data_IF_215412058410
#
_entry.id   IF_215412058410
#
_cell.length_a   1.000
_cell.length_b   1.000
_cell.length_c   1.000
_cell.angle_alpha   90.00
_cell.angle_beta   90.00
_cell.angle_gamma   90.00
#
_symmetry.space_group_name_H-M   'P 1'
#
loop_
_entity.id
_entity.type
_entity.pdbx_description
1 polymer ?
#
# COMPACT_ATOMS: atom_id res chain seq x y z
N UNK A 1 -48.45 -11.83 -21.33
CA UNK A 1 -48.02 -11.35 -20.59
C UNK A 1 -46.90 -11.91 -19.05
N UNK A 2 -46.53 -11.70 -18.96
CA UNK A 2 -45.24 -12.22 -17.58
C UNK A 2 -45.77 -11.04 -16.35
N UNK A 3 -46.56 -11.91 -15.68
CA UNK A 3 -46.54 -11.03 -14.20
C UNK A 3 -45.14 -11.34 -13.65
N UNK A 4 -44.64 -10.18 -13.36
CA UNK A 4 -43.30 -9.87 -12.60
C UNK A 4 -44.46 -9.87 -10.86
N UNK A 5 -43.98 -11.08 -10.46
CA UNK A 5 -44.36 -11.05 -8.98
C UNK A 5 -43.22 -10.24 -8.20
N UNK A 6 -43.48 -9.19 -8.21
CA UNK A 6 -42.48 -9.06 -7.10
C UNK A 6 -43.19 -9.00 -5.36
N UNK A 7 -42.19 -9.93 -5.01
CA UNK A 7 -42.56 -10.55 -3.81
C UNK A 7 -42.40 -9.00 -3.04
N UNK A 8 -43.27 -8.02 -2.71
CA UNK A 8 -42.72 -7.09 -1.40
C UNK A 8 -42.43 -7.65 -0.16
N UNK A 9 -41.28 -7.62 -0.12
CA UNK A 9 -40.44 -8.27 1.12
C UNK A 9 -40.79 -7.08 2.29
N UNK A 10 -41.86 -7.31 2.67
CA UNK A 10 -42.54 -6.79 3.73
C UNK A 10 -42.38 -6.97 5.23
N UNK A 11 -41.13 -7.71 5.22
CA UNK A 11 -40.61 -8.91 6.44
C UNK A 11 -39.01 -8.36 6.62
N UNK A 12 -38.01 -7.54 5.48
CA UNK A 12 -36.91 -7.83 6.11
C UNK A 12 -36.41 -6.71 7.36
N UNK A 13 -35.92 -7.34 8.50
CA UNK A 13 -35.67 -6.97 9.53
C UNK A 13 -34.70 -5.50 9.06
N UNK A 14 -35.53 -4.26 9.79
CA UNK A 14 -34.53 -2.94 9.36
C UNK A 14 -32.64 -3.03 9.26
N UNK A 15 -32.23 -4.41 9.85
CA UNK A 15 -31.29 -4.16 9.84
C UNK A 15 -30.94 -6.20 9.24
N UNK A 16 -29.42 -6.17 8.86
CA UNK A 16 -29.28 -7.31 8.02
C UNK A 16 -28.78 -7.95 9.78
N UNK A 17 -28.73 -9.18 10.10
CA UNK A 17 -28.16 -9.54 11.26
C UNK A 17 -26.44 -9.79 11.34
N UNK A 18 -25.98 -9.35 12.45
CA UNK A 18 -24.43 -9.06 11.87
C UNK A 18 -23.54 -10.60 12.36
N UNK A 19 -22.93 -11.20 12.28
CA UNK A 19 -22.12 -12.18 12.48
C UNK A 19 -21.03 -12.39 12.45
N UNK A 20 -20.02 -12.37 13.47
CA UNK A 20 -18.65 -11.61 13.15
C UNK A 20 -17.82 -13.19 12.54
N UNK A 21 -18.41 -14.46 12.80
CA UNK A 21 -18.14 -16.28 12.76
C UNK A 21 -19.21 -17.18 12.53
N UNK A 22 -19.38 -17.06 11.19
CA UNK A 22 -20.40 -18.87 10.51
C UNK A 22 -21.07 -20.01 12.22
N UNK A 23 -21.42 -19.94 11.69
CA UNK A 23 -22.16 -21.02 13.32
C UNK A 23 -22.15 -22.57 13.06
N UNK A 24 -21.91 -23.18 13.53
CA UNK A 24 -21.28 -24.23 13.49
C UNK A 24 -22.14 -24.92 14.58
N UNK A 25 -22.10 -26.61 14.02
CA UNK A 25 -22.73 -27.73 14.74
C UNK A 25 -21.98 -27.78 16.03
N UNK A 26 -20.10 -27.84 16.10
CA UNK A 26 -19.47 -27.95 17.04
C UNK A 26 -19.44 -26.70 17.95
N UNK A 27 -18.52 -27.01 18.93
CA UNK A 27 -17.36 -26.18 19.63
C UNK A 27 -16.82 -25.69 19.05
N UNK A 28 -16.96 -24.01 18.41
CA UNK A 28 -15.36 -23.33 17.79
C UNK A 28 -14.28 -23.18 18.28
N UNK A 29 -14.28 -23.36 19.55
CA UNK A 29 -12.59 -23.28 20.16
C UNK A 29 -11.72 -24.69 20.14
N UNK A 30 -12.68 -25.75 19.93
CA UNK A 30 -12.12 -26.87 20.29
C UNK A 30 -12.18 -27.93 18.81
N UNK A 31 -12.95 -27.52 18.04
CA UNK A 31 -12.82 -28.30 16.92
C UNK A 31 -13.32 -26.88 15.52
N UNK A 32 -12.66 -26.06 15.37
CA UNK A 32 -12.78 -25.09 14.34
C UNK A 32 -12.39 -25.74 12.86
N UNK A 33 -11.51 -26.20 12.61
CA UNK A 33 -11.08 -27.21 11.23
C UNK A 33 -12.30 -28.05 10.91
N UNK A 34 -13.16 -28.44 11.33
CA UNK A 34 -14.32 -29.55 11.45
C UNK A 34 -15.62 -28.39 11.38
N UNK A 35 -15.66 -27.70 10.46
CA UNK A 35 -16.90 -26.84 10.05
C UNK A 35 -17.72 -27.46 9.26
N UNK A 36 -19.01 -27.52 10.34
CA UNK A 36 -20.16 -28.48 10.20
C UNK A 36 -21.48 -26.68 9.80
N UNK A 37 -21.74 -26.06 9.12
CA UNK A 37 -22.49 -24.84 8.78
C UNK A 37 -23.88 -25.37 9.33
N UNK A 38 -24.31 -24.46 10.27
CA UNK A 38 -25.71 -24.62 10.06
C UNK A 38 -26.96 -24.00 10.19
N UNK A 39 -27.86 -24.21 8.78
CA UNK A 39 -28.38 -23.47 8.27
C UNK A 39 -29.07 -22.35 8.97
N UNK A 40 -29.23 -21.05 8.37
CA UNK A 40 -29.80 -19.94 8.80
C UNK A 40 -31.01 -19.45 8.03
N UNK A 41 -31.93 -18.97 8.01
CA UNK A 41 -33.17 -18.33 7.17
C UNK A 41 -32.71 -16.84 7.24
N UNK A 42 -32.34 -16.43 5.72
CA UNK A 42 -32.52 -15.26 5.71
C UNK A 42 -30.67 -14.76 5.13
N UNK A 43 -30.95 -13.70 5.18
CA UNK A 43 -29.80 -13.09 4.87
C UNK A 43 -28.41 -12.36 5.99
N UNK A 44 -27.39 -12.76 5.95
CA UNK A 44 -26.85 -12.39 7.27
C UNK A 44 -25.15 -11.60 6.72
N UNK A 45 -25.01 -10.56 7.79
CA UNK A 45 -23.73 -9.85 7.43
C UNK A 45 -22.37 -10.58 8.09
N UNK A 46 -21.54 -11.47 7.27
CA UNK A 46 -20.70 -11.90 7.45
C UNK A 46 -19.25 -11.72 7.22
N UNK A 47 -18.84 -10.20 7.69
CA UNK A 47 -17.15 -10.07 7.08
C UNK A 47 -16.63 -11.20 7.54
N UNK A 48 -15.42 -11.24 6.31
CA UNK A 48 -14.39 -12.13 6.39
C UNK A 48 -13.35 -12.41 7.26
N UNK A 49 -12.86 -12.78 8.44
CA UNK A 49 -11.58 -12.34 9.36
C UNK A 49 -10.56 -12.90 8.08
N UNK A 50 -10.15 -12.38 7.25
CA UNK A 50 -9.22 -12.58 6.60
C UNK A 50 -8.77 -10.87 5.79
N UNK A 51 -7.46 -11.31 5.40
CA UNK A 51 -6.90 -9.86 4.84
C UNK A 51 -7.77 -10.11 3.40
N UNK A 52 -8.64 -8.44 3.71
CA UNK A 52 -8.93 -8.20 2.12
C UNK A 52 -8.51 -7.80 0.92
N UNK A 53 -8.28 -8.55 -0.13
CA UNK A 53 -7.73 -8.06 -1.45
C UNK A 53 -8.02 -6.74 -2.40
N UNK A 54 -7.27 -6.41 -2.26
CA UNK A 54 -7.73 -4.49 -3.16
C UNK A 54 -9.02 -5.13 -4.14
N UNK A 55 -8.48 -5.63 -4.97
CA UNK A 55 -9.18 -5.93 -6.24
C UNK A 55 -10.60 -6.48 -5.50
N UNK A 56 -11.33 -7.48 -4.39
CA UNK A 56 -12.09 -7.51 -3.94
C UNK A 56 -13.02 -6.64 -3.17
N UNK A 57 -12.27 -5.16 -2.60
CA UNK A 57 -13.26 -4.08 -2.02
C UNK A 57 -12.34 -3.13 -2.12
N UNK A 58 -12.62 -2.46 -3.37
CA UNK A 58 -11.96 -0.97 -3.91
C UNK A 58 -12.20 0.13 -2.85
N UNK A 59 -11.27 0.44 -2.31
CA UNK A 59 -11.96 2.06 -1.20
C UNK A 59 -12.37 2.70 -1.90
N UNK A 60 -13.17 3.36 -1.30
CA UNK A 60 -13.75 4.56 -1.66
C UNK A 60 -13.12 5.37 -2.71
N UNK A 61 -11.72 5.92 -2.56
CA UNK A 61 -11.11 7.15 -2.86
C UNK A 61 -10.93 6.54 -4.60
N UNK A 62 -10.88 5.24 -4.65
CA UNK A 62 -10.52 4.83 -6.18
C UNK A 62 -11.53 4.37 -7.26
N UNK A 63 -13.09 4.95 -6.14
CA UNK A 63 -13.93 4.51 -6.95
C UNK A 63 -14.62 5.97 -7.46
N UNK A 64 -14.91 6.00 -8.92
CA UNK A 64 -15.32 6.81 -9.89
C UNK A 64 -16.66 7.86 -8.55
N UNK A 65 -16.31 8.85 -9.34
CA UNK A 65 -18.01 10.08 -8.43
C UNK A 65 -18.74 9.53 -8.24
N UNK A 66 -19.12 8.77 -9.17
CA UNK A 66 -20.77 8.48 -9.82
C UNK A 66 -21.42 6.72 -9.71
N UNK A 67 -20.26 6.04 -8.95
CA UNK A 67 -19.91 4.80 -8.69
C UNK A 67 -21.14 4.58 -7.38
N UNK A 68 -22.15 3.82 -8.12
CA UNK A 68 -23.54 3.69 -6.64
C UNK A 68 -22.89 2.74 -5.32
N UNK A 69 -21.53 2.09 -5.62
CA UNK A 69 -21.04 1.43 -4.56
C UNK A 69 -20.14 2.47 -3.62
N UNK A 70 -19.80 3.78 -3.71
CA UNK A 70 -19.31 4.92 -3.28
C UNK A 70 -19.85 5.06 -1.88
N UNK A 71 -21.14 5.21 -1.76
CA UNK A 71 -21.59 5.41 -0.12
C UNK A 71 -21.15 3.94 0.53
N UNK A 72 -21.45 3.15 0.06
CA UNK A 72 -21.12 1.99 0.66
C UNK A 72 -19.87 1.20 1.41
N UNK A 73 -18.96 1.28 -0.08
CA UNK A 73 -17.71 2.06 0.50
C UNK A 73 -17.00 2.93 1.89
N UNK A 74 -17.35 3.99 2.05
CA UNK A 74 -17.16 4.98 2.98
C UNK A 74 -17.50 4.16 4.00
N UNK A 75 -18.59 3.36 4.57
CA UNK A 75 -19.05 2.65 5.52
C UNK A 75 -17.96 1.82 6.42
N UNK A 76 -16.48 1.31 5.24
CA UNK A 76 -15.52 0.92 5.83
C UNK A 76 -14.05 1.70 6.37
N UNK A 77 -14.46 2.96 6.28
CA UNK A 77 -13.52 4.00 6.54
C UNK A 77 -13.22 3.41 7.85
N UNK A 78 -12.20 3.65 8.12
CA UNK A 78 -11.57 3.80 9.55
C UNK A 78 -11.52 4.94 9.95
N UNK A 79 -11.77 4.94 11.66
CA UNK A 79 -12.22 6.39 12.36
C UNK A 79 -11.03 6.84 12.39
N UNK A 80 -11.27 8.15 12.54
CA UNK A 80 -10.03 8.95 12.79
C UNK A 80 -9.11 8.91 14.17
N UNK A 81 -9.70 8.79 15.04
CA UNK A 81 -8.95 8.01 16.51
C UNK A 81 -8.45 6.62 16.09
N UNK A 82 -8.78 5.98 15.90
CA UNK A 82 -7.53 4.25 14.96
C UNK A 82 -7.07 5.09 13.92
N UNK A 83 -6.86 6.06 13.12
CA UNK A 83 -5.75 6.33 12.47
C UNK A 83 -5.23 7.55 12.96
N UNK A 84 -5.05 7.98 14.25
CA UNK A 84 -4.51 8.47 15.05
C UNK A 84 -3.11 7.93 15.72
N UNK A 85 -3.60 6.51 16.53
CA UNK A 85 -3.16 5.70 17.05
C UNK A 85 -2.22 4.98 16.27
N UNK A 86 -2.49 4.74 14.39
CA UNK A 86 -1.55 3.83 13.79
C UNK A 86 0.22 4.31 13.60
N UNK A 87 1.22 3.52 14.19
CA UNK A 87 1.99 3.94 13.89
C UNK A 87 3.03 4.06 12.71
N UNK A 88 3.53 5.77 12.44
CA UNK A 88 3.90 6.37 11.29
C UNK A 88 5.64 5.39 10.76
N UNK A 89 4.82 4.73 9.57
CA UNK A 89 5.85 3.83 9.08
C UNK A 89 6.97 4.93 8.45
N UNK A 90 6.40 5.90 7.77
CA UNK A 90 7.04 6.61 6.80
C UNK A 90 6.81 8.19 6.78
N UNK A 91 7.07 8.90 7.41
CA UNK A 91 5.88 10.31 7.51
C UNK A 91 6.95 11.32 6.10
N UNK A 92 6.15 11.65 5.17
CA UNK A 92 6.26 12.91 3.82
C UNK A 92 5.98 13.98 4.19
N UNK A 93 6.69 14.53 3.97
CA UNK A 93 5.76 16.33 4.13
C UNK A 93 4.73 16.35 3.07
N UNK A 94 3.44 17.32 3.20
CA UNK A 94 2.29 17.18 2.45
C UNK A 94 2.74 18.29 1.67
N UNK A 95 2.05 18.24 0.68
CA UNK A 95 2.37 18.89 -0.47
C UNK A 95 2.29 20.46 -0.46
N UNK A 96 1.49 21.17 0.97
CA UNK A 96 2.17 22.58 0.73
C UNK A 96 3.33 23.10 1.94
N UNK A 97 3.97 21.42 2.47
CA UNK A 97 5.24 21.90 3.57
C UNK A 97 6.29 21.47 2.81
N UNK A 98 6.14 21.05 1.34
CA UNK A 98 7.57 20.97 0.81
C UNK A 98 7.95 21.92 0.41
N UNK A 99 9.64 21.53 0.64
CA UNK A 99 10.39 22.85 0.04
C UNK A 99 11.27 23.02 -1.63
N UNK A 100 10.90 24.51 -1.39
CA UNK A 100 11.49 23.93 -2.98
C UNK A 100 12.59 25.16 -3.14
N UNK A 101 13.82 24.80 -2.01
CA UNK A 101 14.83 25.74 -2.13
C UNK A 101 15.46 25.86 -2.89
N UNK A 102 15.78 24.49 -4.05
CA UNK A 102 16.76 24.18 -4.64
C UNK A 102 16.49 24.92 -6.30
N UNK A 103 17.47 26.32 -6.57
CA UNK A 103 16.94 26.75 -7.97
C UNK A 103 17.78 26.00 -9.32
N UNK A 104 17.65 26.14 -10.28
CA UNK A 104 18.23 25.60 -11.67
C UNK A 104 20.16 26.07 -11.12
N UNK A 105 20.27 27.52 -11.19
CA UNK A 105 21.73 27.92 -10.94
C UNK A 105 22.29 26.87 -10.12
N UNK A 106 21.88 26.90 -8.86
CA UNK A 106 22.37 25.82 -7.52
C UNK A 106 22.78 24.31 -8.53
N UNK A 107 21.75 23.92 -9.19
CA UNK A 107 21.97 22.49 -9.63
C UNK A 107 23.06 22.36 -10.69
N UNK A 108 22.97 23.34 -11.49
CA UNK A 108 24.17 23.52 -12.51
C UNK A 108 25.55 23.62 -11.57
N UNK A 109 25.84 24.88 -11.00
CA UNK A 109 26.63 24.82 -10.26
C UNK A 109 27.36 23.31 -9.31
N UNK A 110 26.30 22.83 -8.80
CA UNK A 110 26.59 21.17 -8.49
C UNK A 110 27.44 20.36 -9.41
N UNK A 111 26.60 20.53 -10.85
CA UNK A 111 27.03 19.59 -11.49
C UNK A 111 28.67 20.36 -12.02
N UNK A 112 28.79 21.81 -12.34
CA UNK A 112 30.06 22.11 -12.59
C UNK A 112 31.31 21.60 -11.84
N UNK A 113 31.23 21.76 -10.63
CA UNK A 113 32.05 21.71 -9.35
C UNK A 113 32.07 20.00 -9.09
N UNK A 114 31.46 18.94 -9.75
CA UNK A 114 31.58 17.39 -9.68
C UNK A 114 32.07 17.36 -10.86
N UNK A 115 31.85 17.95 -11.78
CA UNK A 115 32.52 17.34 -13.12
C UNK A 115 34.38 17.87 -13.13
N UNK A 116 34.69 19.32 -12.32
CA UNK A 116 36.05 19.56 -12.27
C UNK A 116 36.51 18.51 -11.14
N UNK A 117 36.42 17.95 -10.15
CA UNK A 117 36.56 17.09 -9.20
C UNK A 117 35.78 16.03 -8.56
N UNK A 118 35.71 14.70 -9.07
CA UNK A 118 34.77 14.43 -8.57
C UNK A 118 35.09 13.32 -7.48
N UNK A 119 36.44 13.45 -6.97
CA UNK A 119 36.76 12.71 -6.06
C UNK A 119 36.47 13.87 -4.36
N UNK A 120 37.02 14.95 -4.75
CA UNK A 120 36.89 15.94 -4.31
C UNK A 120 35.44 16.32 -3.74
N UNK A 121 34.08 16.25 -5.09
CA UNK A 121 33.13 17.13 -4.60
C UNK A 121 31.87 15.91 -4.61
N UNK A 122 32.51 14.82 -3.44
CA UNK A 122 31.11 13.71 -3.12
C UNK A 122 30.21 13.87 -3.22
N UNK A 123 29.07 12.99 -2.91
CA UNK A 123 27.78 13.80 -3.18
C UNK A 123 27.40 14.06 -1.37
N UNK A 124 28.72 14.15 -0.46
CA UNK A 124 28.28 14.12 0.95
C UNK A 124 28.70 15.30 1.12
N UNK A 125 29.82 16.23 0.81
CA UNK A 125 30.43 17.30 0.51
C UNK A 125 29.71 17.94 0.00
N UNK A 126 29.02 17.85 -1.38
CA UNK A 126 28.24 18.84 -2.05
C UNK A 126 26.74 19.33 -1.53
N UNK A 127 26.46 17.85 -0.36
CA UNK A 127 25.67 17.84 0.51
C UNK A 127 25.52 19.20 1.56
N UNK A 128 26.36 19.28 2.62
CA UNK A 128 27.04 20.26 3.33
C UNK A 128 27.35 21.16 2.86
N UNK A 129 28.04 21.73 1.43
CA UNK A 129 27.74 22.58 0.76
C UNK A 129 26.77 23.92 0.57
N UNK A 130 25.47 22.62 -0.11
CA UNK A 130 24.29 23.58 -0.36
C UNK A 130 23.27 23.24 0.66
N UNK A 131 23.47 22.69 1.35
CA UNK A 131 22.60 22.28 2.55
C UNK A 131 20.99 21.78 1.84
N UNK A 132 21.42 20.39 1.19
CA UNK A 132 20.73 19.87 0.72
C UNK A 132 20.62 18.36 0.93
N UNK A 133 19.47 17.73 0.99
CA UNK A 133 19.52 16.08 1.21
C UNK A 133 19.89 15.39 -0.12
N UNK A 134 21.07 14.32 0.87
CA UNK A 134 21.84 13.21 -0.14
C UNK A 134 21.03 12.89 -1.28
N UNK A 135 19.93 12.34 -0.75
CA UNK A 135 18.18 11.52 -1.80
C UNK A 135 18.50 12.99 -2.64
N UNK A 136 18.21 13.64 -2.45
CA UNK A 136 17.90 14.69 -3.79
C UNK A 136 19.05 15.07 -4.51
N UNK A 137 20.36 15.24 -4.08
CA UNK A 137 21.40 15.42 -4.98
C UNK A 137 21.93 13.95 -5.87
N UNK A 138 21.11 12.84 -5.43
CA UNK A 138 21.33 11.59 -6.39
C UNK A 138 20.57 11.50 -7.20
N UNK A 139 19.55 12.22 -7.28
CA UNK A 139 18.42 12.37 -8.59
C UNK A 139 19.04 13.54 -9.48
N UNK A 140 19.54 14.83 -8.66
CA UNK A 140 19.65 15.70 -9.84
C UNK A 140 20.83 15.34 -10.86
N UNK A 141 21.81 14.37 -10.06
CA UNK A 141 22.92 13.69 -10.66
C UNK A 141 23.24 12.53 -11.38
N UNK A 142 21.91 11.96 -11.48
CA UNK A 142 21.41 10.78 -12.13
C UNK A 142 22.27 10.05 -13.40
N UNK A 143 21.65 11.36 -14.39
CA UNK A 143 22.52 11.39 -15.41
C UNK A 143 23.87 11.47 -15.64
N UNK A 144 24.80 12.28 -15.09
CA UNK A 144 25.81 11.86 -15.02
C UNK A 144 26.37 11.22 -14.24
N UNK A 145 26.44 10.31 -13.62
CA UNK A 145 26.46 8.78 -12.64
C UNK A 145 27.08 8.30 -13.94
N UNK A 146 28.09 7.74 -14.11
CA UNK A 146 29.12 6.52 -15.24
C UNK A 146 28.20 5.46 -14.86
N UNK A 147 27.52 4.89 -15.80
CA UNK A 147 26.70 3.62 -15.73
C UNK A 147 27.58 2.84 -15.55
N UNK A 148 28.47 2.42 -14.72
CA UNK A 148 29.23 1.08 -14.17
C UNK A 148 28.61 -0.07 -14.39
N UNK A 149 28.73 -0.57 -15.95
CA UNK A 149 28.47 -1.93 -16.07
C UNK A 149 29.44 -3.15 -15.39
N UNK A 150 29.14 -2.98 -13.87
CA UNK A 150 29.82 -3.87 -13.16
C UNK A 150 29.58 -5.46 -13.49
N UNK A 151 30.04 -6.01 -13.98
CA UNK A 151 29.82 -7.69 -14.40
C UNK A 151 29.52 -8.18 -13.00
N UNK A 152 28.26 -8.49 -13.21
CA UNK A 152 27.29 -9.45 -11.95
C UNK A 152 27.76 -10.56 -12.12
N UNK A 153 28.73 -11.35 -11.50
CA UNK A 153 29.19 -12.33 -11.12
C UNK A 153 28.32 -12.79 -10.36
N UNK A 154 26.93 -13.29 -10.52
CA UNK A 154 26.10 -13.79 -9.22
C UNK A 154 26.43 -15.28 -9.05
N UNK A 155 27.92 -15.73 -10.00
CA UNK A 155 28.08 -16.92 -8.59
C UNK A 155 28.97 -16.83 -7.28
N UNK A 156 29.34 -15.65 -7.37
CA UNK A 156 30.04 -14.59 -6.10
C UNK A 156 28.95 -14.62 -5.08
N UNK A 157 27.44 -14.37 -5.38
CA UNK A 157 26.47 -13.34 -4.39
C UNK A 157 26.01 -15.09 -3.42
N UNK A 158 26.05 -15.26 -2.02
CA UNK A 158 25.63 -15.68 -0.91
C UNK A 158 24.49 -16.00 -1.22
N UNK A 159 23.74 -17.37 -0.99
CA UNK A 159 22.24 -17.61 -1.36
C UNK A 159 21.17 -16.64 -0.62
N UNK A 160 21.49 -16.56 0.69
CA UNK A 160 20.50 -15.73 1.47
C UNK A 160 20.46 -14.22 1.07
N UNK A 161 21.28 -13.66 -0.01
CA UNK A 161 21.05 -12.18 -0.51
C UNK A 161 19.87 -12.72 -1.47
N UNK A 162 20.18 -13.58 -2.33
CA UNK A 162 19.06 -14.01 -3.82
C UNK A 162 18.12 -14.34 -3.19
N UNK A 163 17.83 -15.30 -2.13
CA UNK A 163 16.87 -15.44 -1.27
C UNK A 163 16.06 -14.26 -0.44
N UNK A 164 16.67 -13.12 -0.56
CA UNK A 164 15.96 -12.09 0.10
C UNK A 164 15.45 -10.93 -0.93
N UNK A 165 16.10 -11.03 -2.35
CA UNK A 165 15.71 -10.51 -3.45
C UNK A 165 14.42 -10.95 -3.95
N UNK A 166 14.82 -12.52 -4.07
CA UNK A 166 13.43 -13.49 -4.10
C UNK A 166 11.99 -13.10 -3.59
N UNK A 167 12.17 -12.68 -2.43
CA UNK A 167 11.14 -12.60 -1.22
C UNK A 167 10.91 -11.20 -1.60
N UNK A 168 11.43 -10.54 -1.95
CA UNK A 168 10.53 -8.69 -2.19
C UNK A 168 10.28 -8.84 -3.90
N UNK A 169 10.64 -9.59 -4.54
CA UNK A 169 10.23 -9.46 -6.54
C UNK A 169 8.76 -10.67 -6.10
N UNK A 170 8.65 -11.18 -5.10
CA UNK A 170 7.58 -12.25 -4.55
C UNK A 170 6.40 -11.25 -4.07
N UNK A 171 6.73 -10.49 -3.19
CA UNK A 171 6.24 -9.23 -2.41
C UNK A 171 5.49 -8.46 -3.63
N UNK A 172 6.53 -7.77 -4.37
CA UNK A 172 6.09 -6.83 -5.45
C UNK A 172 5.02 -8.20 -6.35
N UNK A 173 5.08 -9.12 -6.50
CA UNK A 173 3.98 -9.68 -7.58
C UNK A 173 2.88 -9.94 -6.88
N UNK A 174 2.66 -9.96 -5.48
CA UNK A 174 1.88 -9.99 -4.47
C UNK A 174 1.78 -11.50 -4.57
N UNK A 175 2.37 -12.24 -3.82
CA UNK A 175 2.95 -13.77 -4.60
C UNK A 175 3.15 -14.00 -2.85
N UNK A 176 2.71 -14.92 -2.12
CA UNK A 176 3.26 -15.16 -0.41
C UNK A 176 3.45 -16.58 -0.24
#
# INVERSE_FOLDING_TARGET
MIRSSIRKVHHASKEIPYQAVPRGKYNPKRSAFNFKPKPIDGLVHNPPAAIINPSMQTPYIFLPPNDPRRELAKQYRLSEDVVADMPVIRAFKAPHEREYTVTKEVVDQIKQLRNEDPERWNLKELSKKFDIELSKLVYFLRSDLPKSNKPEDKASVPMYVLDREKRRQMWMKNIY
#
